data_IF_290204771940
#
_entry.id   IF_290204771940
#
_cell.length_a   1.000
_cell.length_b   1.000
_cell.length_c   1.000
_cell.angle_alpha   90.00
_cell.angle_beta   90.00
_cell.angle_gamma   90.00
#
_symmetry.space_group_name_H-M   'P 1'
#
loop_
_entity.id
_entity.type
_entity.pdbx_description
1 polymer ?
#
# COMPACT_ATOMS: atom_id res chain seq x y z
N UNK A 1 -10.68 6.38 15.78
CA UNK A 1 -10.47 5.17 16.27
C UNK A 1 -11.67 4.80 16.15
N UNK A 2 -12.88 5.04 15.93
CA UNK A 2 -14.64 4.76 15.98
C UNK A 2 -13.83 3.82 14.41
N UNK A 3 -12.99 3.99 13.41
CA UNK A 3 -12.75 3.19 12.58
C UNK A 3 -11.70 2.09 12.38
N UNK A 4 -11.03 1.69 13.48
CA UNK A 4 -10.76 0.55 13.78
C UNK A 4 -11.10 -0.39 14.36
N UNK A 5 -12.43 0.00 15.11
CA UNK A 5 -12.90 -0.88 16.31
C UNK A 5 -13.91 -1.63 14.86
N UNK A 6 -14.24 -0.74 13.89
CA UNK A 6 -15.27 -0.96 12.55
C UNK A 6 -14.24 -1.88 11.46
N UNK A 7 -13.08 -1.75 11.31
CA UNK A 7 -12.45 -2.43 10.92
C UNK A 7 -12.03 -3.57 10.98
N UNK A 8 -12.24 -4.13 12.73
CA UNK A 8 -11.69 -5.35 13.68
C UNK A 8 -13.02 -6.27 12.97
N UNK A 9 -14.09 -5.56 13.56
CA UNK A 9 -15.48 -5.95 13.50
C UNK A 9 -15.76 -6.37 12.15
N UNK A 10 -15.71 -5.90 10.82
CA UNK A 10 -15.51 -6.13 9.63
C UNK A 10 -14.52 -7.64 9.28
N UNK A 11 -13.46 -7.56 9.65
CA UNK A 11 -12.45 -8.56 9.43
C UNK A 11 -13.11 -10.24 10.00
N UNK A 12 -13.52 -9.51 11.62
CA UNK A 12 -14.57 -10.87 12.15
C UNK A 12 -15.13 -11.45 11.53
N UNK A 13 -16.48 -10.74 10.80
CA UNK A 13 -17.42 -11.09 10.31
C UNK A 13 -17.14 -11.84 8.82
N UNK A 14 -15.93 -11.03 8.19
CA UNK A 14 -15.65 -11.50 6.57
C UNK A 14 -14.96 -13.16 7.00
N UNK A 15 -14.02 -12.98 8.40
CA UNK A 15 -13.58 -14.63 8.62
C UNK A 15 -14.88 -15.49 8.90
N UNK A 16 -15.74 -14.98 9.47
CA UNK A 16 -16.77 -15.67 10.32
C UNK A 16 -17.70 -16.10 9.16
N UNK A 17 -17.99 -15.26 8.09
CA UNK A 17 -19.02 -16.03 7.26
C UNK A 17 -18.07 -16.73 6.12
N UNK A 18 -16.75 -16.96 6.21
CA UNK A 18 -16.21 -17.94 5.26
C UNK A 18 -15.95 -17.23 4.19
N UNK A 19 -15.67 -15.76 4.10
CA UNK A 19 -15.37 -15.33 2.33
C UNK A 19 -13.93 -14.95 2.78
N UNK A 20 -13.15 -15.26 3.68
CA UNK A 20 -11.59 -15.40 3.68
C UNK A 20 -11.45 -16.78 3.23
N UNK A 21 -12.18 -18.06 3.14
CA UNK A 21 -11.56 -19.43 2.65
C UNK A 21 -12.56 -19.21 1.33
N UNK A 22 -13.06 -18.72 0.83
CA UNK A 22 -13.91 -18.69 -0.58
C UNK A 22 -12.83 -17.66 -1.20
N UNK A 23 -12.64 -16.67 -1.11
CA UNK A 23 -11.52 -15.50 -1.54
C UNK A 23 -9.93 -16.61 -1.70
N UNK A 24 -9.68 -17.04 -0.51
CA UNK A 24 -8.12 -18.07 -0.95
C UNK A 24 -8.50 -19.16 -2.01
N UNK A 25 -9.54 -19.96 -1.88
CA UNK A 25 -9.67 -20.80 -2.85
C UNK A 25 -9.73 -20.64 -4.34
N UNK A 26 -10.62 -19.47 -4.45
CA UNK A 26 -10.84 -18.62 -5.96
C UNK A 26 -9.20 -17.86 -6.22
N UNK A 27 -8.50 -17.28 -5.30
CA UNK A 27 -7.23 -17.35 -5.82
C UNK A 27 -6.09 -18.16 -6.10
N UNK A 28 -6.61 -19.15 -5.30
CA UNK A 28 -5.53 -20.17 -5.47
C UNK A 28 -6.17 -20.97 -6.64
N UNK A 29 -7.32 -20.77 -7.12
CA UNK A 29 -7.57 -21.33 -8.37
C UNK A 29 -7.07 -21.31 -9.68
N UNK A 30 -6.91 -19.41 -9.35
CA UNK A 30 -6.42 -19.21 -10.50
C UNK A 30 -4.84 -19.67 -10.60
N UNK A 31 -4.48 -19.84 -12.64
CA UNK A 31 -3.28 -20.24 -12.62
C UNK A 31 -2.15 -19.08 -12.75
N UNK A 32 -2.35 -18.44 -11.68
CA UNK A 32 -2.02 -17.24 -11.74
C UNK A 32 0.08 -17.47 -10.73
N UNK A 33 0.47 -16.31 -11.05
CA UNK A 33 2.03 -16.49 -9.93
C UNK A 33 1.32 -15.23 -9.08
N UNK A 34 1.82 -15.95 -7.93
CA UNK A 34 1.45 -15.45 -6.75
C UNK A 34 2.11 -13.75 -6.79
N UNK A 35 3.13 -13.86 -7.35
CA UNK A 35 3.75 -12.47 -7.38
C UNK A 35 3.36 -11.26 -8.12
N UNK A 36 2.49 -12.15 -9.33
CA UNK A 36 2.07 -11.08 -10.33
C UNK A 36 0.31 -10.78 -9.56
N UNK A 37 -0.22 -11.63 -8.39
CA UNK A 37 -1.38 -10.63 -7.57
C UNK A 37 -0.55 -9.36 -6.91
N UNK A 38 0.38 -10.02 -6.60
CA UNK A 38 0.82 -8.45 -5.53
C UNK A 38 1.32 -7.24 -6.45
N UNK A 39 1.15 -7.66 -7.35
CA UNK A 39 1.73 -6.35 -8.78
C UNK A 39 0.36 -5.55 -8.68
N UNK A 40 -0.47 -6.49 -9.30
CA UNK A 40 -1.78 -6.16 -9.18
C UNK A 40 -2.42 -5.42 -8.12
N UNK A 41 -1.92 -5.78 -6.83
CA UNK A 41 -2.32 -4.51 -6.15
C UNK A 41 -1.97 -3.80 -5.59
N UNK A 42 -0.74 -3.50 -6.07
CA UNK A 42 0.31 -2.24 -6.17
C UNK A 42 -0.46 -1.23 -7.06
N UNK A 43 -0.57 -1.87 -8.25
CA UNK A 43 -1.50 -1.47 -9.44
C UNK A 43 -2.80 -0.24 -8.97
N UNK A 44 -3.43 -1.36 -8.19
CA UNK A 44 -4.58 -1.00 -7.76
C UNK A 44 -4.53 0.08 -6.83
N UNK A 45 -3.69 -0.19 -6.10
CA UNK A 45 -3.52 0.79 -4.73
C UNK A 45 -2.81 2.03 -4.94
N UNK A 46 -2.19 2.17 -6.20
CA UNK A 46 -1.49 3.23 -7.10
C UNK A 46 -2.23 4.25 -7.13
N UNK A 47 -3.39 3.55 -8.10
CA UNK A 47 -4.33 3.92 -8.83
C UNK A 47 -5.40 4.81 -7.75
N UNK A 48 -5.70 4.20 -7.06
CA UNK A 48 -6.32 5.15 -5.74
C UNK A 48 -6.15 5.47 -5.17
N UNK A 49 -4.61 5.60 -5.31
CA UNK A 49 -4.11 6.74 -3.87
C UNK A 49 -3.77 8.11 -5.08
N UNK A 50 -4.27 8.31 -6.05
CA UNK A 50 -4.61 9.20 -7.16
C UNK A 50 -5.67 10.03 -6.71
N UNK A 51 -6.51 9.29 -6.39
CA UNK A 51 -7.96 9.94 -6.21
C UNK A 51 -8.73 9.69 -4.86
N UNK A 52 -8.25 8.81 -3.98
CA UNK A 52 -8.72 8.52 -2.32
C UNK A 52 -7.46 8.98 -1.52
N UNK A 53 -8.18 9.72 -0.74
CA UNK A 53 -6.91 9.22 1.16
C UNK A 53 -6.58 8.15 1.07
N UNK A 54 -5.46 8.02 1.94
CA UNK A 54 -4.71 6.72 2.42
C UNK A 54 -5.67 6.15 3.64
N UNK A 55 -6.21 6.87 4.27
CA UNK A 55 -7.23 6.43 5.62
C UNK A 55 -8.54 5.72 5.06
N UNK A 56 -9.32 6.06 3.77
CA UNK A 56 -9.99 5.33 2.78
C UNK A 56 -9.78 4.03 2.18
N UNK A 57 -8.79 4.46 1.63
CA UNK A 57 -7.70 2.94 1.22
C UNK A 57 -7.85 2.39 1.72
N UNK A 58 -7.07 2.25 2.99
CA UNK A 58 -6.77 1.85 4.19
C UNK A 58 -8.19 0.39 4.84
N UNK A 59 -9.18 1.60 4.84
CA UNK A 59 -10.27 0.58 5.04
C UNK A 59 -10.87 -0.21 4.09
N UNK A 60 -11.15 0.49 2.95
CA UNK A 60 -11.92 -0.21 1.78
C UNK A 60 -11.02 -1.49 1.39
N UNK A 61 -9.77 -1.73 1.32
CA UNK A 61 -8.53 -2.63 1.04
C UNK A 61 -8.13 -3.34 2.06
N UNK A 62 -7.36 -3.19 3.52
CA UNK A 62 -6.82 -4.00 4.66
C UNK A 62 -7.68 -5.40 4.80
N UNK A 63 -9.52 -5.13 4.65
CA UNK A 63 -10.00 -6.35 5.12
C UNK A 63 -9.90 -7.17 4.40
N UNK A 64 -9.98 -7.03 3.19
CA UNK A 64 -10.15 -7.92 1.77
C UNK A 64 -8.34 -8.63 1.31
N UNK A 65 -7.90 -7.55 1.50
CA UNK A 65 -6.40 -7.93 0.71
C UNK A 65 -5.45 -8.85 2.15
N UNK A 66 -5.14 -8.44 3.46
CA UNK A 66 -4.68 -8.93 4.30
C UNK A 66 -5.20 -10.69 4.55
N UNK A 67 -5.96 -11.05 4.19
CA UNK A 67 -6.20 -12.30 3.86
C UNK A 67 -5.83 -13.20 3.06
N UNK A 68 -6.31 -12.49 2.10
CA UNK A 68 -5.34 -13.17 0.37
C UNK A 68 -3.67 -13.38 0.71
N UNK A 69 -2.78 -12.53 1.23
CA UNK A 69 -1.55 -11.80 1.16
C UNK A 69 -1.13 -13.31 2.22
N UNK A 70 -1.98 -13.44 3.31
CA UNK A 70 -2.04 -14.55 4.21
C UNK A 70 -1.88 -15.59 3.87
N UNK A 71 -3.31 -16.12 2.54
CA UNK A 71 -3.31 -17.32 2.23
C UNK A 71 -2.18 -17.40 1.17
N UNK A 72 -1.82 -16.72 0.65
CA UNK A 72 -0.62 -16.91 -0.37
C UNK A 72 0.77 -17.41 0.06
N UNK A 73 0.44 -17.12 1.62
CA UNK A 73 2.03 -17.15 2.09
C UNK A 73 3.11 -16.06 2.54
N UNK A 74 2.91 -14.66 2.01
CA UNK A 74 3.44 -13.83 2.76
C UNK A 74 3.26 -13.21 4.23
N UNK A 75 4.22 -12.50 4.23
CA UNK A 75 4.71 -11.33 5.66
C UNK A 75 3.82 -10.17 5.34
N UNK A 76 2.45 -10.21 6.30
CA UNK A 76 1.35 -8.99 6.21
C UNK A 76 2.48 -7.67 6.87
N UNK A 77 3.86 -7.81 7.46
CA UNK A 77 4.43 -6.90 7.77
C UNK A 77 5.07 -6.02 6.62
N UNK A 78 6.00 -7.06 5.34
CA UNK A 78 6.48 -6.58 4.60
C UNK A 78 5.31 -6.15 3.52
N UNK A 79 4.00 -6.83 3.58
CA UNK A 79 2.79 -5.77 2.73
C UNK A 79 2.06 -4.92 3.31
N UNK A 80 2.40 -4.72 4.41
CA UNK A 80 2.23 -3.36 5.17
C UNK A 80 3.33 -2.47 4.75
N UNK A 81 4.16 -2.59 4.68
CA UNK A 81 5.81 -1.96 4.56
C UNK A 81 5.48 -1.37 2.48
N UNK A 82 4.76 -1.82 1.99
CA UNK A 82 4.55 -2.08 0.76
C UNK A 82 3.53 -1.17 0.47
N UNK A 83 2.79 -1.52 1.07
CA UNK A 83 1.07 -0.44 0.87
C UNK A 83 1.60 0.81 1.73
N UNK A 84 2.31 1.18 2.69
CA UNK A 84 2.92 2.69 3.00
C UNK A 84 3.60 3.15 1.91
N UNK A 85 4.68 2.80 1.30
CA UNK A 85 5.19 2.99 0.35
C UNK A 85 4.81 3.84 -1.03
N UNK A 86 3.57 2.83 -1.46
CA UNK A 86 3.01 2.88 -2.31
C UNK A 86 2.10 4.13 -2.39
N UNK A 87 1.69 4.02 -1.36
CA UNK A 87 0.64 4.81 -0.99
C UNK A 87 1.21 6.34 -0.59
N UNK A 88 2.57 6.58 -0.32
CA UNK A 88 3.40 7.63 -0.36
C UNK A 88 3.57 8.17 -1.32
N UNK A 89 3.90 7.46 -2.66
CA UNK A 89 3.95 7.29 -3.83
C UNK A 89 3.34 8.08 -4.81
N UNK A 90 1.96 7.74 -4.18
CA UNK A 90 0.76 8.03 -5.15
C UNK A 90 0.20 9.13 -4.78
N UNK A 91 0.50 9.60 -3.48
CA UNK A 91 -0.19 10.63 -2.97
C UNK A 91 0.93 11.94 -2.98
N UNK A 92 2.27 11.96 -3.48
CA UNK A 92 3.18 12.73 -4.42
C UNK A 92 2.81 12.74 -6.16
N UNK A 93 2.22 12.08 -6.32
CA UNK A 93 1.77 11.76 -7.97
C UNK A 93 0.50 12.53 -8.58
N UNK A 94 0.45 13.27 -9.65
CA UNK A 94 0.01 14.31 -9.92
C UNK A 94 -1.32 13.17 -10.29
N UNK A 95 -2.68 13.12 -10.22
CA UNK A 95 -3.43 14.42 -10.58
C UNK A 95 -4.33 14.89 -8.98
N UNK A 96 -4.04 14.71 -8.16
CA UNK A 96 -4.87 15.12 -6.96
C UNK A 96 -3.26 16.20 -5.65
N UNK A 97 -2.07 15.30 -6.03
CA UNK A 97 -0.84 16.07 -5.39
C UNK A 97 -1.55 16.60 -4.03
N UNK A 98 -2.21 16.13 -3.44
CA UNK A 98 -2.52 16.88 -2.04
C UNK A 98 -1.14 18.04 -1.11
N UNK A 99 0.14 16.77 -1.18
CA UNK A 99 1.20 17.38 -0.58
C UNK A 99 1.45 18.41 -1.47
N UNK A 100 1.45 18.51 -2.78
CA UNK A 100 2.13 19.10 -4.03
C UNK A 100 1.56 20.73 -3.91
N UNK A 101 0.12 20.87 -3.66
CA UNK A 101 -0.50 22.09 -3.31
C UNK A 101 -0.36 22.30 -2.22
N UNK A 102 0.21 21.38 -0.95
CA UNK A 102 0.41 22.49 0.61
C UNK A 102 1.82 22.97 0.15
N UNK A 103 2.79 21.68 -0.64
CA UNK A 103 3.95 22.63 -1.45
C UNK A 103 3.59 24.41 -1.84
N UNK A 104 2.92 24.26 -2.59
CA UNK A 104 2.82 25.11 -3.19
C UNK A 104 2.22 26.54 -2.26
N UNK A 105 1.58 26.54 -1.38
CA UNK A 105 0.51 27.04 -0.03
C UNK A 105 1.64 28.22 0.60
N UNK A 106 3.10 27.02 1.08
CA UNK A 106 3.89 27.68 1.56
C UNK A 106 5.08 28.36 0.60
N UNK A 107 5.39 27.73 -0.68
CA UNK A 107 6.08 28.19 -1.77
C UNK A 107 6.21 29.92 -2.00
N UNK A 108 7.81 30.06 -1.79
CA UNK A 108 7.82 31.95 -2.55
C UNK A 108 6.54 31.77 -3.58
N UNK A 109 5.99 32.73 -4.12
CA UNK A 109 5.47 33.53 -5.87
C UNK A 109 6.34 33.28 -6.88
N UNK A 110 8.03 32.76 -6.87
CA UNK A 110 8.19 32.72 -7.56
C UNK A 110 8.22 31.30 -8.19
N UNK A 111 8.35 30.48 -7.50
CA UNK A 111 7.87 28.77 -7.93
C UNK A 111 7.17 28.71 -8.41
N UNK A 112 6.94 28.39 -9.92
CA UNK A 112 5.23 27.95 -10.07
C UNK A 112 4.72 25.97 -9.51
N UNK A 113 3.46 25.75 -10.03
CA UNK A 113 2.98 24.35 -10.19
C UNK A 113 4.03 23.65 -10.75
N UNK A 114 4.50 23.92 -11.96
CA UNK A 114 4.91 23.22 -13.05
C UNK A 114 6.45 23.14 -12.36
N UNK A 115 7.12 23.93 -11.80
CA UNK A 115 8.24 23.92 -11.14
C UNK A 115 8.69 22.67 -10.07
N UNK A 116 7.30 22.91 -9.06
CA UNK A 116 7.01 21.38 -7.75
C UNK A 116 6.86 20.11 -8.83
N UNK A 117 6.10 20.55 -9.76
CA UNK A 117 5.31 18.78 -10.67
C UNK A 117 7.01 17.99 -10.81
N UNK A 118 8.22 19.20 -11.87
CA UNK A 118 9.24 18.88 -12.43
C UNK A 118 10.29 18.21 -11.23
N UNK A 119 9.98 18.86 -10.13
CA UNK A 119 10.52 18.40 -8.95
C UNK A 119 10.62 17.24 -8.66
N UNK A 120 9.50 17.10 -8.58
CA UNK A 120 8.26 15.68 -7.76
C UNK A 120 8.74 14.42 -8.57
N UNK A 121 8.70 14.55 -9.72
CA UNK A 121 9.03 13.53 -10.66
C UNK A 121 10.20 12.72 -10.04
N UNK A 122 11.37 12.74 -10.28
CA UNK A 122 12.32 12.38 -9.97
C UNK A 122 12.51 11.43 -8.47
N UNK A 123 11.76 12.66 -7.39
CA UNK A 123 11.46 11.96 -6.14
C UNK A 123 10.40 10.68 -6.56
N UNK A 124 9.55 10.52 -6.80
CA UNK A 124 8.46 9.56 -7.19
C UNK A 124 9.01 8.75 -7.61
N UNK A 125 9.87 8.74 -8.84
CA UNK A 125 11.18 7.40 -9.53
C UNK A 125 11.68 7.11 -8.52
N UNK A 126 12.46 7.95 -7.81
CA UNK A 126 13.37 6.82 -6.90
C UNK A 126 12.25 5.71 -5.98
N UNK A 127 11.28 6.68 -5.58
CA UNK A 127 10.38 5.53 -4.32
C UNK A 127 9.83 4.42 -5.45
N UNK A 128 9.47 4.48 -6.53
CA UNK A 128 9.37 3.33 -7.08
C UNK A 128 10.42 2.31 -7.20
N UNK A 129 11.71 3.06 -7.66
CA UNK A 129 12.34 2.38 -7.43
C UNK A 129 12.98 1.54 -6.03
N UNK A 130 12.81 2.10 -4.74
CA UNK A 130 12.87 1.91 -3.72
C UNK A 130 11.52 0.45 -3.57
N UNK A 131 10.00 0.68 -3.68
CA UNK A 131 9.21 0.04 -3.81
C UNK A 131 9.85 -2.00 -4.09
N UNK A 132 10.12 -0.87 -5.96
CA UNK A 132 10.38 -2.58 -6.66
C UNK A 132 12.01 -3.25 -5.57
N UNK A 133 12.50 -2.66 -4.85
CA UNK A 133 13.87 -3.22 -4.33
C UNK A 133 12.96 -3.76 -2.85
N UNK A 134 12.15 -2.92 -2.37
CA UNK A 134 11.66 -4.00 -1.34
C UNK A 134 10.89 -5.14 -1.44
N UNK A 135 10.39 -5.10 -2.72
CA UNK A 135 9.00 -6.09 -3.09
C UNK A 135 10.51 -7.30 -3.82
N UNK A 136 11.13 -7.16 -4.11
CA UNK A 136 12.47 -7.98 -4.62
C UNK A 136 13.27 -8.41 -3.32
N UNK A 137 13.20 -7.97 -2.15
CA UNK A 137 14.27 -7.74 -1.30
C UNK A 137 13.71 -7.26 -0.19
N UNK A 138 12.71 -8.35 0.97
CA UNK A 138 11.79 -8.24 1.76
C UNK A 138 12.65 -7.96 2.99
N UNK A 139 13.95 -8.62 2.96
CA UNK A 139 14.92 -8.38 4.05
C UNK A 139 15.10 -7.01 4.13
N UNK A 140 14.98 -6.46 3.10
CA UNK A 140 15.55 -4.39 3.69
C UNK A 140 14.68 -4.19 4.50
N UNK A 141 13.10 -4.05 4.57
CA UNK A 141 12.46 -3.71 4.82
C UNK A 141 12.04 -4.68 7.07
N UNK A 142 12.13 -6.09 6.50
CA UNK A 142 11.90 -6.89 7.48
C UNK A 142 13.35 -6.57 8.84
N UNK A 143 14.58 -6.32 8.07
CA UNK A 143 15.61 -6.36 9.09
C UNK A 143 15.26 -5.91 10.46
N UNK A 144 14.54 -4.35 10.39
CA UNK A 144 14.27 -4.00 12.15
C UNK A 144 13.02 -4.61 12.50
N UNK A 145 12.29 -5.01 12.18
CA UNK A 145 11.32 -5.54 12.88
C UNK A 145 11.60 -7.23 13.67
N UNK A 146 12.73 -7.62 12.72
CA UNK A 146 12.96 -9.11 12.96
C UNK A 146 13.84 -8.56 14.40
N UNK A 147 14.96 -7.79 14.46
CA UNK A 147 15.77 -7.19 15.12
C UNK A 147 15.00 -7.03 16.35
N UNK A 148 13.94 -5.76 16.15
CA UNK A 148 13.57 -5.35 17.57
C UNK A 148 12.29 -6.32 18.42
N UNK A 149 11.57 -7.04 17.40
CA UNK A 149 10.63 -7.74 17.77
C UNK A 149 10.48 -9.19 18.22
N UNK A 150 12.07 -10.05 17.33
CA UNK A 150 12.24 -10.91 17.47
C UNK A 150 11.65 -12.40 17.39
N UNK A 151 11.47 -12.74 16.06
CA UNK A 151 11.02 -13.65 15.04
C UNK A 151 9.00 -14.24 15.77
N UNK A 152 8.26 -13.66 16.15
CA UNK A 152 7.05 -14.76 16.08
C UNK A 152 6.57 -15.17 14.76
N UNK A 153 6.78 -16.14 15.05
CA UNK A 153 6.34 -17.04 13.80
C UNK A 153 5.32 -17.69 13.58
#
# INVERSE_FOLDING_TARGET
MWILIAGRAFSSVFIAAGAQDLVSEFVLSLPVNRWLIIIMMQIIWFAMGCFFDPMTITLLTIPIFVPIIRSLGFDGVWFGVLYIMNNETAFLTPPYGLNLFYLKAVAPKEVSMEDIYKSVLPFVSLQLVGLALVMVFPAIAMWLPNTLFGVSG
#
